data_IF_015233123105
#
_entry.id   IF_015233123105
#
_cell.length_a   1.000
_cell.length_b   1.000
_cell.length_c   1.000
_cell.angle_alpha   90.00
_cell.angle_beta   90.00
_cell.angle_gamma   90.00
#
_symmetry.space_group_name_H-M   'P 1'
#
loop_
_entity.id
_entity.type
_entity.pdbx_description
1 polymer ?
#
# COMPACT_ATOMS: atom_id res chain seq x y z
N UNK A 1 -6.73 -18.59 18.87
CA UNK A 1 -5.99 -18.13 17.43
C UNK A 1 -4.65 -18.07 17.95
N UNK A 2 -3.76 -17.84 17.52
CA UNK A 2 -2.11 -17.47 18.81
C UNK A 2 -1.69 -16.33 17.98
N UNK A 3 -0.87 -16.06 19.27
CA UNK A 3 -0.51 -14.20 18.91
C UNK A 3 0.32 -14.16 18.13
N UNK A 4 1.38 -15.28 17.43
CA UNK A 4 2.60 -15.47 16.63
C UNK A 4 1.95 -15.35 15.23
N UNK A 5 0.10 -16.16 15.07
CA UNK A 5 -0.23 -16.03 14.06
C UNK A 5 -0.80 -14.94 13.52
N UNK A 6 -1.26 -14.47 14.41
CA UNK A 6 -1.82 -13.03 13.81
C UNK A 6 -0.89 -12.08 13.69
N UNK A 7 0.49 -12.08 14.23
CA UNK A 7 1.98 -11.00 14.08
C UNK A 7 2.07 -11.48 12.65
N UNK A 8 2.28 -12.77 11.98
CA UNK A 8 2.35 -13.27 10.95
C UNK A 8 1.35 -12.81 9.63
N UNK A 9 0.46 -13.11 9.99
CA UNK A 9 -0.92 -12.37 8.91
C UNK A 9 -0.88 -11.44 8.33
N UNK A 10 -0.43 -10.26 9.82
CA UNK A 10 -0.21 -8.90 9.40
C UNK A 10 0.67 -8.60 8.46
N UNK A 11 1.96 -9.14 9.24
CA UNK A 11 2.70 -8.68 8.11
C UNK A 11 2.81 -9.40 6.50
N UNK A 12 1.70 -10.11 6.35
CA UNK A 12 1.33 -10.90 5.22
C UNK A 12 0.37 -9.89 3.80
N UNK A 13 -0.29 -9.26 5.21
CA UNK A 13 -1.61 -8.53 4.40
C UNK A 13 -0.65 -7.15 4.37
N UNK A 14 0.46 -6.81 5.14
CA UNK A 14 1.43 -5.71 4.80
C UNK A 14 2.44 -5.84 3.49
N UNK A 15 2.73 -6.36 3.17
CA UNK A 15 3.78 -7.55 2.00
C UNK A 15 2.46 -7.09 0.84
N UNK A 16 1.52 -7.76 0.88
CA UNK A 16 0.26 -8.09 -0.49
C UNK A 16 0.15 -6.83 -0.79
N UNK A 17 -0.18 -5.87 0.30
CA UNK A 17 -0.75 -4.15 0.02
C UNK A 17 0.53 -2.96 -0.70
N UNK A 18 1.78 -3.49 0.00
CA UNK A 18 2.65 -3.01 -0.64
C UNK A 18 2.99 -4.08 -2.29
N UNK A 19 2.89 -4.35 -2.59
CA UNK A 19 2.67 -5.34 -3.72
C UNK A 19 1.90 -4.81 -4.88
N UNK A 20 0.07 -4.95 -3.94
CA UNK A 20 -1.04 -4.25 -4.99
C UNK A 20 -0.01 -2.57 -5.31
N UNK A 21 0.03 -1.90 -4.16
CA UNK A 21 0.74 -0.68 -4.75
C UNK A 21 1.44 -0.62 -5.57
N UNK A 22 2.31 -1.15 -5.60
CA UNK A 22 3.42 -1.23 -6.21
C UNK A 22 3.56 -1.58 -8.01
N UNK A 23 2.60 -2.80 -7.98
CA UNK A 23 2.13 -2.89 -9.46
C UNK A 23 0.78 -2.11 -9.74
N UNK A 24 0.54 -0.98 -8.84
CA UNK A 24 -0.30 -0.25 -9.69
C UNK A 24 0.04 1.03 -10.84
N UNK A 25 1.58 0.94 -11.04
CA UNK A 25 2.05 1.76 -11.73
C UNK A 25 2.99 2.10 -11.35
N UNK A 26 3.71 3.48 -12.16
CA UNK A 26 4.77 4.59 -11.82
C UNK A 26 4.29 5.10 -10.36
N UNK A 27 5.44 5.69 -9.78
CA UNK A 27 5.02 6.33 -8.24
C UNK A 27 4.60 7.61 -8.92
N UNK A 28 4.92 8.34 -10.00
CA UNK A 28 3.88 9.53 -10.15
C UNK A 28 2.38 9.28 -10.32
N UNK A 29 1.91 8.13 -11.31
CA UNK A 29 0.61 7.83 -11.51
C UNK A 29 -0.18 7.49 -10.35
N UNK A 30 0.38 6.43 -9.39
CA UNK A 30 -0.08 6.21 -7.60
C UNK A 30 -0.14 7.65 -6.75
N UNK A 31 0.90 8.50 -7.08
CA UNK A 31 0.44 9.78 -6.39
C UNK A 31 -0.69 10.72 -7.30
N UNK A 32 -0.82 11.22 -8.42
CA UNK A 32 -2.11 11.38 -9.52
C UNK A 32 -3.16 10.52 -8.93
N UNK A 33 -3.23 9.50 -8.76
CA UNK A 33 -4.52 8.68 -8.34
C UNK A 33 -4.87 9.06 -6.92
N UNK A 34 -4.18 8.77 -5.82
CA UNK A 34 -4.24 8.41 -4.89
C UNK A 34 -4.18 9.86 -3.75
N UNK A 35 -3.41 11.37 -4.34
CA UNK A 35 -2.80 12.31 -3.62
C UNK A 35 -2.03 12.10 -2.48
N UNK A 36 -1.37 10.65 -2.60
CA UNK A 36 0.03 10.40 -1.68
C UNK A 36 1.06 10.78 -1.97
N UNK A 37 1.97 12.03 -1.24
CA UNK A 37 3.56 12.01 -1.68
C UNK A 37 4.30 11.03 -2.33
N UNK A 38 4.63 11.23 -3.62
CA UNK A 38 5.93 10.26 -3.92
C UNK A 38 6.98 9.60 -3.31
N UNK A 39 6.91 10.86 -2.49
CA UNK A 39 8.65 10.65 -1.50
C UNK A 39 8.76 9.67 -0.66
N UNK A 40 6.64 9.50 0.22
CA UNK A 40 6.10 9.11 1.37
C UNK A 40 6.14 7.81 0.59
N UNK A 41 5.42 7.50 -0.66
CA UNK A 41 5.52 6.16 -1.22
C UNK A 41 6.50 5.30 -1.42
N UNK A 42 7.69 6.15 -1.95
CA UNK A 42 8.89 5.75 -2.13
C UNK A 42 9.48 4.96 -1.00
N UNK A 43 9.24 5.52 0.26
CA UNK A 43 9.86 4.71 1.24
C UNK A 43 8.58 3.82 1.66
N UNK A 44 7.81 3.96 1.99
CA UNK A 44 6.60 2.60 1.96
C UNK A 44 7.28 1.29 1.31
N UNK A 45 7.29 1.68 -0.18
CA UNK A 45 7.66 0.44 -1.47
C UNK A 45 9.22 0.12 -1.32
N UNK A 46 10.05 0.64 -0.70
CA UNK A 46 10.85 0.22 -0.41
C UNK A 46 11.71 0.04 0.76
N UNK A 47 10.83 -0.21 1.82
CA UNK A 47 10.91 -0.74 3.18
C UNK A 47 11.65 0.27 3.95
N UNK A 48 11.63 1.80 3.65
CA UNK A 48 12.60 2.11 4.21
C UNK A 48 11.67 3.34 5.86
N UNK A 49 10.56 2.99 5.68
CA UNK A 49 9.61 3.70 6.38
C UNK A 49 8.48 2.03 6.58
N UNK A 50 7.94 1.63 7.72
CA UNK A 50 7.07 0.58 7.33
C UNK A 50 5.79 0.71 8.21
N UNK A 51 5.10 1.37 6.98
CA UNK A 51 3.36 2.29 7.32
C UNK A 51 2.96 1.09 8.01
N UNK A 52 1.60 2.06 8.72
CA UNK A 52 0.49 1.05 9.19
C UNK A 52 -0.23 0.60 8.18
N UNK A 53 -1.10 -0.22 8.82
CA UNK A 53 -1.91 -1.49 7.89
C UNK A 53 -3.00 -0.18 7.33
N UNK A 54 -3.71 0.42 7.60
CA UNK A 54 -4.60 1.23 7.48
C UNK A 54 -4.27 2.15 6.70
N UNK A 55 -3.20 2.50 6.61
CA UNK A 55 -2.65 3.92 5.48
C UNK A 55 -2.32 2.78 4.02
N UNK A 56 -1.91 1.78 4.14
CA UNK A 56 -1.91 1.17 3.13
C UNK A 56 -2.59 0.21 2.48
N UNK A 57 -4.33 0.46 3.28
CA UNK A 57 -5.38 -0.06 3.09
C UNK A 57 -5.89 1.02 2.03
N UNK A 58 -6.00 2.21 2.72
CA UNK A 58 -6.58 3.70 2.06
C UNK A 58 -5.89 3.80 1.00
N UNK A 59 -4.55 3.46 0.69
CA UNK A 59 -4.34 4.09 -0.74
C UNK A 59 -4.76 2.91 -1.61
N UNK A 60 -4.78 1.79 -1.63
CA UNK A 60 -5.08 0.49 -2.34
C UNK A 60 -6.38 1.11 -2.55
N UNK A 61 -7.69 1.07 -1.69
CA UNK A 61 -8.56 1.77 -1.80
C UNK A 61 -8.95 2.90 -2.56
N UNK A 62 -8.25 3.99 -3.32
CA UNK A 62 -8.36 5.11 -3.76
C UNK A 62 -7.44 4.30 -4.94
N UNK A 63 -6.35 3.43 -5.10
CA UNK A 63 -5.94 3.15 -6.61
C UNK A 63 -7.55 2.02 -7.12
N UNK A 64 -8.44 1.44 -6.37
CA UNK A 64 -9.07 0.48 -6.70
C UNK A 64 -9.92 1.78 -7.30
N UNK A 65 -10.59 2.52 -6.47
CA UNK A 65 -11.26 3.27 -7.00
C UNK A 65 -11.41 3.82 -8.11
N UNK A 66 -10.08 4.63 -8.60
CA UNK A 66 -9.32 5.48 -9.62
C UNK A 66 -9.70 4.01 -10.53
N UNK A 67 -9.26 3.08 -10.80
CA UNK A 67 -8.91 2.35 -11.89
C UNK A 67 -10.62 1.65 -12.20
N UNK A 68 -11.68 1.55 -11.25
CA UNK A 68 -13.36 1.62 -11.78
C UNK A 68 -13.63 2.91 -12.23
N UNK A 69 -13.17 4.02 -12.36
CA UNK A 69 -14.13 5.11 -12.82
C UNK A 69 -13.20 5.07 -14.16
N UNK A 70 -12.07 4.13 -14.61
CA UNK A 70 -11.79 4.60 -16.03
C UNK A 70 -11.94 3.18 -16.95
#
# INVERSE_FOLDING_TARGET
MNIKKIKTTIEQCREELIEYIRNAGSLRRVEENTGVDRAHLSKYLNGKIRPKLETLVEIAEKIETYKNKT
#
